data_IF_435725709031
#
_entry.id   IF_435725709031
#
_cell.length_a   1.000
_cell.length_b   1.000
_cell.length_c   1.000
_cell.angle_alpha   90.00
_cell.angle_beta   90.00
_cell.angle_gamma   90.00
#
_symmetry.space_group_name_H-M   'P 1'
#
loop_
_entity.id
_entity.type
_entity.pdbx_description
1 polymer ?
#
# COMPACT_ATOMS: atom_id res chain seq x y z
N UNK A 1 -28.93 3.56 -6.34
CA UNK A 1 -29.34 4.44 -7.22
C UNK A 1 -28.66 6.19 -6.23
N UNK A 2 -27.94 7.08 -7.20
CA UNK A 2 -26.91 7.71 -6.57
C UNK A 2 -26.84 9.13 -7.28
N UNK A 3 -27.39 9.94 -6.98
CA UNK A 3 -28.33 11.29 -7.66
C UNK A 3 -27.46 12.25 -8.46
N UNK A 4 -26.51 11.84 -9.03
CA UNK A 4 -25.83 12.50 -9.97
C UNK A 4 -24.72 11.94 -10.94
N UNK A 5 -25.75 10.83 -11.33
CA UNK A 5 -25.13 10.12 -12.93
C UNK A 5 -23.42 9.38 -12.54
N UNK A 6 -22.43 10.20 -11.78
CA UNK A 6 -21.18 9.55 -11.77
C UNK A 6 -21.16 8.03 -10.50
N UNK A 7 -20.16 7.28 -11.48
CA UNK A 7 -20.18 5.91 -10.76
C UNK A 7 -19.33 6.08 -9.48
N UNK A 8 -19.55 5.47 -9.18
CA UNK A 8 -18.92 5.05 -7.08
C UNK A 8 -17.07 4.84 -7.26
N UNK A 9 -16.84 4.33 -8.10
CA UNK A 9 -15.87 4.33 -8.07
C UNK A 9 -15.17 5.49 -8.39
N UNK A 10 -15.46 6.64 -9.26
CA UNK A 10 -14.81 8.14 -9.76
C UNK A 10 -15.14 8.86 -8.36
N UNK A 11 -16.24 8.58 -7.87
CA UNK A 11 -16.34 9.39 -5.97
C UNK A 11 -15.16 9.35 -5.47
N UNK A 12 -15.24 7.70 -5.33
CA UNK A 12 -13.72 7.33 -3.98
C UNK A 12 -12.25 8.02 -4.49
N UNK A 13 -12.21 7.84 -5.84
CA UNK A 13 -11.23 7.74 -6.52
C UNK A 13 -10.77 9.64 -6.26
N UNK A 14 -12.01 9.99 -6.42
CA UNK A 14 -11.69 11.85 -6.36
C UNK A 14 -11.33 12.09 -5.14
N UNK A 15 -11.50 11.34 -3.74
CA UNK A 15 -11.71 11.26 -2.40
C UNK A 15 -9.85 11.09 -2.02
N UNK A 16 -9.72 10.00 -2.32
CA UNK A 16 -8.62 9.46 -2.78
C UNK A 16 -7.21 10.95 -2.79
N UNK A 17 -7.72 10.96 -3.85
CA UNK A 17 -6.45 12.23 -4.68
C UNK A 17 -6.91 14.04 -3.91
N UNK A 18 -8.10 13.90 -2.93
CA UNK A 18 -8.30 15.71 -2.40
C UNK A 18 -7.64 14.91 -1.16
N UNK A 19 -7.13 13.34 -0.62
CA UNK A 19 -6.96 13.66 0.57
C UNK A 19 -5.21 13.46 0.57
N UNK A 20 -4.45 13.12 -0.84
CA UNK A 20 -3.74 13.16 -1.04
C UNK A 20 -3.02 14.56 -1.33
N UNK A 21 -3.94 15.56 -2.16
CA UNK A 21 -3.72 17.42 -1.95
C UNK A 21 -3.77 17.69 -0.92
N UNK A 22 -4.63 17.17 -0.40
CA UNK A 22 -4.70 17.55 1.25
C UNK A 22 -3.92 17.66 2.11
N UNK A 23 -2.90 16.57 2.08
CA UNK A 23 -1.36 15.84 2.74
C UNK A 23 -0.08 16.90 2.32
N UNK A 24 0.10 16.86 1.08
CA UNK A 24 0.83 17.64 0.25
C UNK A 24 0.13 18.77 1.21
N UNK A 25 -0.76 19.78 1.06
CA UNK A 25 -0.65 21.22 1.63
C UNK A 25 -0.33 21.04 2.94
N UNK A 26 -0.29 20.22 4.17
CA UNK A 26 -0.13 20.29 5.83
C UNK A 26 0.97 19.24 6.34
N UNK A 27 2.05 19.05 5.13
CA UNK A 27 2.92 18.34 5.76
C UNK A 27 2.47 17.29 6.87
N UNK A 28 2.00 16.36 7.06
CA UNK A 28 1.48 15.52 7.90
C UNK A 28 2.51 14.51 7.29
N UNK A 29 3.38 14.00 8.07
CA UNK A 29 3.78 12.64 7.53
C UNK A 29 2.92 11.18 7.62
N UNK A 30 1.81 11.49 8.56
CA UNK A 30 0.92 10.38 8.60
C UNK A 30 0.12 9.69 7.84
N UNK A 31 -0.47 11.05 6.82
CA UNK A 31 -1.10 10.57 5.64
C UNK A 31 -1.22 9.26 4.51
N UNK A 32 0.41 10.18 3.94
CA UNK A 32 0.80 9.47 3.08
C UNK A 32 1.21 8.11 3.63
N UNK A 33 1.38 7.69 4.90
CA UNK A 33 1.81 6.00 5.59
C UNK A 33 -0.06 5.68 5.20
N UNK A 34 -0.47 6.11 5.47
CA UNK A 34 -1.86 5.52 5.91
C UNK A 34 -2.48 5.33 4.06
N UNK A 35 -1.70 5.96 3.51
CA UNK A 35 -1.98 5.22 1.97
C UNK A 35 -2.10 4.16 1.49
N UNK A 36 -0.67 3.04 2.26
CA UNK A 36 -0.95 2.02 1.62
C UNK A 36 -1.96 0.88 2.02
N UNK A 37 -2.79 1.28 3.39
CA UNK A 37 -3.98 0.18 3.32
C UNK A 37 -5.32 0.80 2.38
N UNK A 38 -5.11 1.89 2.04
CA UNK A 38 -6.24 2.75 1.60
C UNK A 38 -6.42 2.02 -0.08
N UNK A 39 -5.16 2.11 -0.52
CA UNK A 39 -4.46 1.65 -1.88
C UNK A 39 -4.90 -0.16 -1.80
N UNK A 40 -4.19 -1.07 -0.79
CA UNK A 40 -5.10 -2.27 -0.70
C UNK A 40 -6.44 -2.46 -0.80
N UNK A 41 -7.18 -1.85 0.64
CA UNK A 41 -8.32 -2.20 0.71
C UNK A 41 -9.43 -1.00 -0.44
N UNK A 42 -9.04 -0.37 -0.59
CA UNK A 42 -10.40 0.61 -1.80
C UNK A 42 -9.51 0.21 -3.12
N UNK A 43 -8.35 -0.07 -3.24
CA UNK A 43 -8.27 -0.86 -4.80
C UNK A 43 -9.48 -2.04 -4.81
N UNK A 44 -9.31 -2.47 -4.00
CA UNK A 44 -10.09 -4.45 -3.95
C UNK A 44 -11.46 -4.49 -3.96
N UNK A 45 -12.14 -3.16 -2.73
CA UNK A 45 -13.32 -3.09 -2.91
C UNK A 45 -14.21 -2.77 -3.55
N UNK A 46 -13.72 -1.18 -4.94
CA UNK A 46 -13.89 -0.70 -5.50
C UNK A 46 -13.97 -1.40 -6.96
N UNK A 47 -13.16 -2.93 -6.81
CA UNK A 47 -12.79 -3.43 -8.55
C UNK A 47 -11.80 -2.80 -9.14
N UNK A 48 -11.21 -2.24 -8.98
CA UNK A 48 -10.03 -1.92 -9.94
C UNK A 48 -9.00 -2.32 -10.02
N UNK A 49 -8.85 -2.94 -8.73
CA UNK A 49 -7.31 -3.82 -8.92
C UNK A 49 -7.77 -5.63 -8.73
N UNK A 50 -6.85 -6.53 -8.67
CA UNK A 50 -7.14 -7.81 -8.49
C UNK A 50 -6.26 -7.80 -7.06
N UNK A 51 -6.86 -8.86 -6.14
CA UNK A 51 -5.81 -8.91 -4.79
C UNK A 51 -4.60 -8.79 -5.41
N UNK A 52 -3.95 -8.93 -5.87
CA UNK A 52 -2.15 -9.10 -6.43
C UNK A 52 -1.91 -8.59 -6.65
N UNK A 53 -2.87 -7.76 -7.82
CA UNK A 53 -2.31 -6.16 -8.29
C UNK A 53 -2.37 -5.12 -7.00
N UNK A 54 -3.38 -5.23 -6.30
CA UNK A 54 -3.05 -4.08 -5.25
C UNK A 54 -2.34 -4.24 -4.10
N UNK A 55 -1.46 -5.61 -4.19
CA UNK A 55 -0.59 -5.80 -2.78
C UNK A 55 0.67 -5.30 -3.81
N UNK A 56 0.52 -5.43 -5.13
CA UNK A 56 2.24 -4.61 -6.20
C UNK A 56 2.22 -3.23 -5.57
N UNK A 57 0.80 -2.95 -6.11
CA UNK A 57 0.64 -0.96 -5.91
C UNK A 57 0.97 -0.67 -4.91
N UNK A 58 0.45 -0.96 -3.47
CA UNK A 58 0.94 -0.56 -2.22
C UNK A 58 2.57 -0.91 -1.95
N UNK A 59 3.20 -1.70 -2.45
CA UNK A 59 4.59 -2.09 -1.78
C UNK A 59 5.13 -1.14 -2.65
N UNK A 60 4.92 -1.35 -4.03
CA UNK A 60 5.00 0.28 -5.05
C UNK A 60 5.66 1.62 -4.50
N UNK A 61 4.33 1.93 -3.74
CA UNK A 61 4.02 3.18 -2.85
C UNK A 61 4.67 3.51 -1.55
N UNK A 62 4.59 2.00 -0.76
CA UNK A 62 5.55 1.97 0.49
C UNK A 62 7.24 2.26 -0.46
N UNK A 63 7.58 1.53 -0.60
CA UNK A 63 9.11 1.88 -1.90
C UNK A 63 9.08 3.82 -1.54
N UNK A 64 8.39 3.48 -2.75
CA UNK A 64 8.27 5.55 -3.26
C UNK A 64 8.54 6.19 -1.72
N UNK A 65 7.70 5.98 -0.96
CA UNK A 65 7.46 7.16 0.15
C UNK A 65 9.65 6.77 1.33
N UNK A 66 9.43 5.76 1.28
CA UNK A 66 10.60 5.15 2.07
C UNK A 66 12.02 5.59 1.74
N UNK A 67 12.01 5.33 -0.10
CA UNK A 67 13.29 6.16 -0.46
C UNK A 67 13.18 6.80 -1.24
N UNK A 68 12.04 8.03 -1.54
CA UNK A 68 12.03 9.18 -2.41
C UNK A 68 11.52 10.46 -1.22
N UNK A 69 10.13 9.97 -0.65
CA UNK A 69 9.89 10.78 0.01
C UNK A 69 10.83 11.33 1.65
N UNK A 70 10.45 10.35 2.46
CA UNK A 70 11.16 10.01 4.03
C UNK A 70 12.60 9.62 3.40
N UNK A 71 13.18 9.59 2.33
CA UNK A 71 14.43 8.82 2.15
C UNK A 71 14.72 8.14 3.66
N UNK A 72 14.54 7.63 4.43
CA UNK A 72 14.25 6.72 5.43
C UNK A 72 15.02 4.88 5.09
N UNK A 73 14.56 4.37 4.05
CA UNK A 73 15.43 3.79 3.33
C UNK A 73 16.51 3.48 2.42
N UNK A 74 17.83 2.74 2.65
CA UNK A 74 18.78 2.91 1.41
C UNK A 74 18.25 1.68 1.16
N UNK A 75 19.17 1.57 -0.33
CA UNK A 75 19.20 -0.11 -1.15
C UNK A 75 19.92 -1.33 0.10
N UNK A 76 20.64 -0.71 1.38
CA UNK A 76 20.64 -2.02 2.14
C UNK A 76 20.05 -2.22 3.02
N UNK A 77 19.49 -0.97 3.14
CA UNK A 77 18.02 -1.42 3.95
C UNK A 77 16.75 -2.38 3.52
N UNK A 78 16.49 -2.18 2.06
CA UNK A 78 15.63 -2.71 1.57
C UNK A 78 15.64 -4.49 1.27
N UNK A 79 17.47 -4.53 0.77
CA UNK A 79 17.83 -5.64 1.12
C UNK A 79 17.66 -6.20 2.45
N UNK A 80 17.92 -5.92 3.54
CA UNK A 80 17.97 -6.37 4.92
C UNK A 80 16.86 -7.01 5.45
N UNK A 81 15.38 -6.03 4.74
CA UNK A 81 13.97 -6.30 5.04
C UNK A 81 13.59 -7.35 4.29
N UNK A 82 14.11 -7.62 2.92
CA UNK A 82 14.15 -8.83 2.00
C UNK A 82 14.69 -9.98 2.63
N UNK A 83 15.31 -10.10 3.71
CA UNK A 83 16.20 -11.14 4.18
C UNK A 83 15.43 -11.38 5.05
N UNK A 84 15.31 -10.60 5.87
CA UNK A 84 14.59 -10.39 7.54
C UNK A 84 12.93 -11.35 6.63
N UNK A 85 12.38 -10.85 5.82
CA UNK A 85 10.97 -11.27 5.53
C UNK A 85 10.91 -12.89 4.88
N UNK A 86 12.17 -13.22 4.34
CA UNK A 86 12.20 -14.83 3.48
C UNK A 86 12.39 -15.48 4.79
N UNK A 87 13.71 -15.16 5.95
CA UNK A 87 13.50 -16.17 7.20
C UNK A 87 12.25 -16.37 7.86
N UNK A 88 11.63 -15.37 7.96
CA UNK A 88 10.21 -15.06 8.69
C UNK A 88 9.32 -16.49 7.73
N UNK A 89 8.99 -16.26 6.85
CA UNK A 89 8.11 -16.85 5.85
C UNK A 89 9.34 -18.72 5.87
N UNK A 90 10.22 -18.38 5.21
CA UNK A 90 10.93 -20.00 5.62
C UNK A 90 10.31 -20.68 6.63
N UNK A 91 10.99 -19.73 8.06
CA UNK A 91 10.32 -20.47 9.33
C UNK A 91 8.67 -20.95 9.54
N UNK A 92 7.80 -20.52 9.26
CA UNK A 92 6.39 -20.59 8.87
C UNK A 92 6.47 -21.59 7.94
N UNK A 93 6.95 -21.60 6.69
CA UNK A 93 7.13 -23.04 6.26
C UNK A 93 7.09 -23.80 6.40
N UNK A 94 8.52 -23.88 7.32
CA UNK A 94 9.33 -25.03 8.04
C UNK A 94 7.90 -25.71 9.09
N UNK A 95 8.16 -24.62 9.74
CA UNK A 95 6.96 -25.15 10.90
C UNK A 95 5.67 -26.10 9.97
N UNK A 96 4.80 -25.27 9.28
CA UNK A 96 3.90 -25.97 8.56
C UNK A 96 4.07 -27.12 7.62
N UNK A 97 5.27 -27.45 7.45
CA UNK A 97 5.47 -28.73 6.51
C UNK A 97 6.23 -29.99 7.96
N UNK A 98 6.10 -29.60 9.15
CA UNK A 98 6.96 -30.58 10.22
C UNK A 98 5.66 -30.59 10.91
N UNK A 99 4.38 -30.25 10.91
CA UNK A 99 3.33 -29.89 11.79
C UNK A 99 2.19 -31.06 10.83
N UNK A 100 2.71 -31.70 9.59
CA UNK A 100 2.47 -32.42 8.34
C UNK A 100 2.90 -33.71 8.62
#
# INVERSE_FOLDING_TARGET
>A
MTLAGVSPNVATGIAFVALLALDWRFNFSAVMALMAPVILIGGMTLGWFTPTEAAVAAVIWALFLGLVRYRSMTFKTLAKATFDTIETTASVLCIVTAAR
#
